data_IF_428076354770
#
_entry.id   IF_428076354770
#
_cell.length_a   1.000
_cell.length_b   1.000
_cell.length_c   1.000
_cell.angle_alpha   90.00
_cell.angle_beta   90.00
_cell.angle_gamma   90.00
#
_symmetry.space_group_name_H-M   'P 1'
#
loop_
_entity.id
_entity.type
_entity.pdbx_description
1 polymer ?
#
# COMPACT_ATOMS: atom_id res chain seq x y z
N UNK A 1 -1.02 23.14 -9.64
CA UNK A 1 -0.99 22.60 -10.89
C UNK A 1 -0.66 23.85 -11.75
N UNK A 2 0.24 23.44 -12.65
CA UNK A 2 0.34 24.09 -14.02
C UNK A 2 0.30 23.36 -15.38
N UNK A 3 0.32 24.69 -16.89
CA UNK A 3 0.07 23.95 -18.11
C UNK A 3 1.01 24.42 -18.72
N UNK A 4 1.89 23.90 -19.35
CA UNK A 4 2.86 24.55 -20.70
C UNK A 4 1.92 24.22 -21.52
N UNK A 5 1.81 25.04 -22.91
CA UNK A 5 1.60 24.62 -24.54
C UNK A 5 0.20 25.10 -24.90
N UNK A 6 -0.64 24.63 -25.29
CA UNK A 6 -2.16 25.25 -25.74
C UNK A 6 -2.73 24.05 -25.25
N UNK A 7 -3.36 23.77 -24.25
CA UNK A 7 -4.94 23.25 -23.89
C UNK A 7 -6.34 24.08 -24.30
N UNK A 8 -7.14 23.11 -24.68
CA UNK A 8 -8.66 23.51 -24.24
C UNK A 8 -8.71 23.21 -23.25
N UNK A 9 -9.53 23.80 -22.49
CA UNK A 9 -9.80 24.14 -21.38
C UNK A 9 -11.36 23.57 -21.09
N UNK A 10 -12.07 22.92 -20.39
CA UNK A 10 -13.54 22.81 -20.45
C UNK A 10 -13.98 22.24 -18.20
N UNK A 11 -15.02 23.22 -18.23
CA UNK A 11 -15.95 22.80 -17.23
C UNK A 11 -17.34 22.43 -17.03
N UNK A 12 -17.72 22.25 -16.30
CA UNK A 12 -19.35 22.37 -15.61
C UNK A 12 -19.87 20.62 -16.15
N UNK A 13 -18.85 19.52 -16.24
CA UNK A 13 -19.12 18.50 -16.64
C UNK A 13 -19.19 17.34 -15.39
N UNK A 14 -20.15 17.01 -14.70
CA UNK A 14 -20.00 16.53 -13.74
C UNK A 14 -19.22 15.29 -13.57
N UNK A 15 -19.06 14.29 -15.11
CA UNK A 15 -18.39 13.37 -14.96
C UNK A 15 -16.81 13.11 -14.71
N UNK A 16 -16.35 14.35 -14.75
CA UNK A 16 -15.03 14.51 -14.38
C UNK A 16 -14.96 15.03 -13.23
N UNK A 17 -13.67 14.95 -11.88
CA UNK A 17 -13.34 15.23 -11.44
C UNK A 17 -13.22 16.67 -10.65
N UNK A 18 -14.04 16.90 -9.98
CA UNK A 18 -14.59 18.80 -9.83
C UNK A 18 -15.27 19.87 -10.53
N UNK A 19 -15.56 18.73 -11.94
CA UNK A 19 -16.03 18.95 -13.23
C UNK A 19 -15.59 19.87 -13.84
N UNK A 20 -14.06 19.55 -14.30
CA UNK A 20 -13.13 20.63 -15.12
C UNK A 20 -12.57 18.85 -15.92
N UNK A 21 -11.87 19.98 -16.66
CA UNK A 21 -10.66 18.69 -17.56
C UNK A 21 -9.91 19.74 -19.08
N UNK A 22 -8.92 19.41 -18.97
CA UNK A 22 -8.14 20.26 -20.51
C UNK A 22 -7.80 18.92 -20.83
N UNK A 23 -7.67 19.28 -22.52
CA UNK A 23 -6.98 18.59 -23.32
C UNK A 23 -6.30 19.23 -24.90
N UNK A 24 -5.26 18.12 -24.95
CA UNK A 24 -4.75 18.39 -26.31
C UNK A 24 -5.19 17.90 -27.75
N UNK A 25 -5.76 17.97 -28.61
CA UNK A 25 -6.26 17.98 -30.16
C UNK A 25 -4.68 17.17 -30.44
N UNK A 26 -5.20 16.22 -30.93
CA UNK A 26 -4.23 15.64 -32.25
C UNK A 26 -4.21 14.23 -32.34
N UNK A 27 -2.88 13.88 -32.87
CA UNK A 27 -2.16 12.55 -32.42
C UNK A 27 -0.59 12.80 -32.76
N UNK A 28 0.30 12.12 -32.12
CA UNK A 28 2.06 12.36 -32.36
C UNK A 28 2.36 13.82 -31.94
N UNK A 29 2.03 14.54 -30.38
CA UNK A 29 2.09 15.39 -30.04
C UNK A 29 3.52 15.85 -30.05
N UNK A 30 3.78 17.25 -30.34
CA UNK A 30 5.17 17.67 -30.00
C UNK A 30 5.88 17.80 -29.16
N UNK A 31 5.30 17.51 -28.01
CA UNK A 31 6.21 17.61 -26.82
C UNK A 31 6.33 18.60 -25.55
N UNK A 32 5.56 19.81 -26.52
CA UNK A 32 5.58 21.31 -26.13
C UNK A 32 4.04 21.38 -24.98
N UNK A 33 3.03 20.53 -25.10
CA UNK A 33 1.97 20.50 -24.03
C UNK A 33 2.47 19.67 -22.99
N UNK A 34 2.41 20.32 -21.63
CA UNK A 34 2.52 19.72 -20.54
C UNK A 34 1.76 20.16 -19.52
N UNK A 35 0.87 19.01 -18.66
CA UNK A 35 0.45 19.17 -17.71
C UNK A 35 0.86 19.03 -16.15
N UNK A 36 0.60 19.60 -15.10
CA UNK A 36 1.80 19.67 -13.86
C UNK A 36 0.96 19.82 -12.44
N UNK A 37 1.28 18.29 -11.68
CA UNK A 37 0.35 18.75 -10.53
C UNK A 37 1.61 18.67 -9.31
N UNK A 38 1.66 19.28 -8.51
CA UNK A 38 2.90 19.01 -7.56
C UNK A 38 2.58 19.70 -6.13
N UNK A 39 2.62 18.36 -5.76
CA UNK A 39 2.42 17.86 -4.17
C UNK A 39 3.48 18.15 -3.17
N UNK A 40 3.34 19.28 -2.32
CA UNK A 40 4.90 19.83 -1.68
C UNK A 40 5.01 19.90 -0.21
N UNK A 41 5.73 19.89 0.54
CA UNK A 41 5.68 19.92 1.74
C UNK A 41 5.65 18.36 2.88
N UNK A 42 6.08 17.25 1.78
CA UNK A 42 5.58 16.16 2.26
C UNK A 42 6.38 15.57 3.13
N UNK A 43 5.78 14.40 4.42
CA UNK A 43 6.44 13.71 5.05
C UNK A 43 7.47 12.65 4.57
N UNK A 44 8.09 12.33 4.79
CA UNK A 44 9.20 11.29 4.75
C UNK A 44 8.16 10.09 4.33
N UNK A 45 8.18 9.27 3.47
CA UNK A 45 7.55 7.42 3.37
C UNK A 45 7.23 7.78 1.95
N UNK A 46 6.45 6.31 1.53
CA UNK A 46 5.89 5.75 0.27
C UNK A 46 4.70 6.17 0.14
N UNK A 47 4.41 6.80 -0.99
CA UNK A 47 3.13 7.67 -1.58
C UNK A 47 2.63 6.84 -2.82
N UNK A 48 1.41 6.30 -2.34
CA UNK A 48 0.54 5.80 -3.31
C UNK A 48 0.02 6.96 -4.56
N UNK A 49 0.33 6.97 -5.66
CA UNK A 49 0.01 7.90 -6.57
C UNK A 49 -1.49 7.18 -7.74
N UNK A 50 -1.90 7.97 -7.21
CA UNK A 50 -3.63 7.41 -8.20
C UNK A 50 -3.65 8.56 -9.15
N UNK A 51 -4.48 8.51 -10.36
CA UNK A 51 -4.95 8.80 -11.33
C UNK A 51 -6.20 8.55 -11.86
N UNK A 52 -7.20 10.12 -12.35
CA UNK A 52 -8.54 9.14 -12.52
C UNK A 52 -9.14 10.35 -14.09
N UNK A 53 -9.55 9.68 -14.94
CA UNK A 53 -10.09 9.97 -16.22
C UNK A 53 -11.24 9.92 -16.89
N UNK A 54 -12.42 10.48 -17.49
CA UNK A 54 -12.86 9.45 -18.04
C UNK A 54 -12.55 8.71 -19.57
N UNK A 55 -12.72 7.40 -19.23
CA UNK A 55 -12.33 6.98 -20.71
C UNK A 55 -12.57 7.58 -22.29
N UNK A 56 -11.84 7.50 -22.88
CA UNK A 56 -12.20 8.05 -24.17
C UNK A 56 -11.45 6.88 -25.02
N UNK A 57 -12.71 6.18 -25.51
CA UNK A 57 -11.91 5.00 -25.91
C UNK A 57 -12.38 5.71 -27.56
N UNK A 58 -12.86 6.56 -28.71
CA UNK A 58 -12.53 6.88 -29.75
C UNK A 58 -11.87 8.04 -30.01
N UNK A 59 -10.22 8.15 -29.23
CA UNK A 59 -9.41 8.84 -29.66
C UNK A 59 -8.09 9.15 -28.74
N UNK A 60 -8.42 8.78 -27.22
CA UNK A 60 -7.65 9.10 -26.02
C UNK A 60 -6.22 7.86 -26.10
N UNK A 61 -5.05 8.84 -26.07
CA UNK A 61 -3.56 8.64 -26.11
C UNK A 61 -3.51 6.98 -25.57
N UNK A 62 -3.52 5.88 -25.87
CA UNK A 62 -3.01 4.03 -25.54
C UNK A 62 -1.62 4.48 -24.28
N UNK A 63 -0.74 5.75 -24.61
CA UNK A 63 0.20 5.43 -24.56
C UNK A 63 0.87 6.87 -23.64
N UNK A 64 -0.42 7.76 -23.29
CA UNK A 64 0.07 9.02 -22.44
C UNK A 64 1.02 9.04 -22.11
N UNK A 65 2.49 9.33 -22.08
CA UNK A 65 3.51 10.02 -21.01
C UNK A 65 3.24 10.24 -20.03
N UNK A 66 3.79 9.62 -18.66
CA UNK A 66 3.93 10.24 -17.44
C UNK A 66 5.12 10.60 -16.89
N UNK A 67 5.55 11.52 -16.71
CA UNK A 67 7.00 11.51 -15.59
C UNK A 67 6.76 12.03 -14.38
N UNK A 68 6.86 10.92 -13.41
CA UNK A 68 7.18 11.46 -11.82
C UNK A 68 8.31 11.88 -11.92
N UNK A 69 8.16 12.82 -10.71
CA UNK A 69 9.91 13.75 -10.55
C UNK A 69 9.72 13.79 -8.71
N UNK A 70 10.90 14.24 -8.47
CA UNK A 70 10.79 14.33 -6.50
C UNK A 70 10.62 13.25 -5.95
N UNK A 71 10.96 12.02 -6.26
CA UNK A 71 11.02 10.78 -6.12
C UNK A 71 12.28 10.48 -5.20
N UNK A 72 12.55 9.76 -4.58
CA UNK A 72 13.81 9.43 -4.09
C UNK A 72 13.96 7.98 -5.33
N UNK A 73 15.54 7.85 -6.10
CA UNK A 73 15.96 7.53 -6.77
C UNK A 73 16.26 8.04 -8.17
N UNK A 74 15.32 9.18 -8.43
CA UNK A 74 15.00 10.33 -9.51
C UNK A 74 13.80 9.72 -10.35
N UNK A 75 14.08 10.40 -11.44
CA UNK A 75 12.36 10.70 -12.25
C UNK A 75 12.22 8.96 -12.92
N UNK A 76 10.83 8.83 -12.68
CA UNK A 76 10.34 7.19 -13.17
C UNK A 76 9.00 7.76 -14.37
N UNK A 77 9.27 6.98 -15.38
CA UNK A 77 8.96 7.93 -16.57
C UNK A 77 7.90 6.29 -16.91
N UNK A 78 6.99 6.56 -17.43
CA UNK A 78 5.26 5.98 -17.13
C UNK A 78 4.82 6.35 -18.21
N UNK A 79 3.67 5.41 -18.79
CA UNK A 79 2.60 5.11 -19.88
C UNK A 79 1.38 5.01 -19.20
N UNK A 80 -0.04 5.78 -19.61
CA UNK A 80 -1.33 5.11 -19.49
C UNK A 80 -1.78 5.06 -20.54
N UNK A 81 -2.77 4.82 -20.64
CA UNK A 81 -3.69 4.18 -21.27
C UNK A 81 -5.25 4.77 -21.13
N UNK A 82 -5.81 6.26 -21.42
CA UNK A 82 -6.69 7.12 -21.46
C UNK A 82 -7.73 6.59 -21.83
N UNK A 83 -7.93 5.38 -22.76
CA UNK A 83 -9.44 4.74 -23.22
C UNK A 83 -9.90 3.36 -22.25
N UNK A 84 -9.22 3.27 -21.25
CA UNK A 84 -9.60 2.66 -20.02
C UNK A 84 -9.59 3.36 -18.72
N UNK A 85 -9.94 3.13 -17.73
CA UNK A 85 -9.97 3.12 -16.50
C UNK A 85 -10.01 1.78 -15.67
N UNK A 86 -8.99 2.05 -14.44
CA UNK A 86 -9.01 0.60 -13.47
C UNK A 86 -9.32 1.07 -12.49
N UNK A 87 -10.36 0.59 -11.69
CA UNK A 87 -11.56 0.74 -10.95
C UNK A 87 -10.60 0.27 -9.48
N UNK A 88 -8.91 0.63 -9.32
CA UNK A 88 -8.06 0.09 -8.09
C UNK A 88 -8.51 1.24 -7.23
N UNK A 89 -9.43 2.24 -7.05
CA UNK A 89 -9.43 2.85 -5.54
C UNK A 89 -11.46 3.49 -6.37
N UNK A 90 -11.84 3.75 -5.32
CA UNK A 90 -13.26 4.52 -4.90
C UNK A 90 -13.05 5.95 -3.92
N UNK A 91 -12.69 6.77 -4.43
CA UNK A 91 -12.97 8.01 -3.37
C UNK A 91 -13.63 9.08 -3.73
N UNK A 92 -14.10 10.20 -3.34
CA UNK A 92 -14.40 11.27 -3.23
C UNK A 92 -15.90 11.22 -4.16
N UNK A 93 -16.17 9.89 -4.54
CA UNK A 93 -17.45 9.36 -5.66
C UNK A 93 -16.86 9.58 -6.92
N UNK A 94 -15.72 9.00 -6.97
CA UNK A 94 -14.67 8.45 -8.56
C UNK A 94 -13.63 7.35 -8.28
N UNK A 95 -13.86 6.91 -9.13
CA UNK A 95 -12.71 5.86 -9.51
C UNK A 95 -11.53 6.42 -9.81
N UNK A 96 -10.26 5.78 -9.02
CA UNK A 96 -9.02 6.21 -9.33
C UNK A 96 -8.39 4.73 -9.87
N UNK A 97 -7.34 5.24 -10.32
CA UNK A 97 -6.83 4.05 -11.24
C UNK A 97 -4.96 4.19 -10.72
N UNK A 98 -4.53 3.46 -10.21
CA UNK A 98 -3.30 3.21 -9.98
C UNK A 98 -1.82 3.25 -10.60
N UNK A 99 -0.96 4.41 -10.33
CA UNK A 99 0.07 4.49 -11.33
C UNK A 99 1.27 3.94 -10.53
N UNK A 100 1.42 3.74 -9.23
CA UNK A 100 2.57 3.53 -8.67
C UNK A 100 2.70 3.56 -7.43
N UNK A 101 3.67 3.71 -6.66
CA UNK A 101 3.79 3.84 -5.15
C UNK A 101 5.31 4.25 -5.07
N UNK A 102 5.51 5.40 -4.62
CA UNK A 102 6.96 6.35 -4.79
C UNK A 102 7.62 6.95 -3.45
N UNK A 103 8.59 6.61 -3.28
CA UNK A 103 9.34 6.75 -1.81
C UNK A 103 9.68 8.29 -2.11
N UNK A 104 9.60 9.16 -1.08
CA UNK A 104 9.91 10.81 -0.95
C UNK A 104 10.36 10.87 0.74
N UNK A 105 11.60 11.70 0.60
CA UNK A 105 12.04 12.09 1.12
C UNK A 105 11.38 13.43 2.16
N UNK A 106 11.85 13.37 3.72
CA UNK A 106 11.50 14.58 4.27
C UNK A 106 11.30 15.83 3.76
N UNK A 107 10.17 16.62 3.72
CA UNK A 107 10.21 17.69 3.79
C UNK A 107 9.76 17.74 2.26
N UNK A 108 9.90 16.50 1.26
CA UNK A 108 9.93 16.32 0.03
C UNK A 108 9.01 17.26 -1.04
N UNK A 109 8.78 16.79 -2.59
CA UNK A 109 7.86 16.91 -3.49
C UNK A 109 7.75 15.77 -4.47
N UNK A 110 6.39 15.03 -4.83
CA UNK A 110 6.04 14.52 -5.76
C UNK A 110 5.26 15.67 -6.84
N UNK A 111 5.86 15.57 -8.30
CA UNK A 111 5.48 16.50 -9.30
C UNK A 111 4.75 15.36 -10.23
N UNK A 112 3.86 15.16 -10.57
CA UNK A 112 2.93 14.24 -11.82
C UNK A 112 3.00 15.05 -12.89
N UNK A 113 4.09 14.66 -14.07
CA UNK A 113 4.01 15.46 -15.19
C UNK A 113 3.43 14.63 -16.62
N UNK A 114 2.08 15.18 -17.03
CA UNK A 114 1.23 14.60 -18.38
C UNK A 114 2.28 15.34 -19.41
N UNK A 115 2.84 14.86 -21.00
CA UNK A 115 2.75 15.09 -22.00
C UNK A 115 2.35 14.70 -23.06
N UNK A 116 1.99 15.70 -24.24
CA UNK A 116 1.67 14.76 -25.43
C UNK A 116 2.81 14.60 -26.12
N UNK A 117 4.04 14.34 -25.96
CA UNK A 117 5.12 13.90 -26.46
C UNK A 117 4.97 12.31 -27.10
N UNK A 118 4.68 12.11 -28.61
CA UNK A 118 4.87 10.70 -28.73
C UNK A 118 3.58 10.75 -28.69
N UNK A 119 2.27 10.98 -28.20
CA UNK A 119 1.20 10.36 -27.54
C UNK A 119 0.50 10.09 -29.04
N UNK A 120 0.14 8.76 -29.00
CA UNK A 120 -0.76 8.05 -30.61
C UNK A 120 -2.22 8.68 -30.29
N UNK A 121 -2.62 9.60 -29.32
CA UNK A 121 -3.96 10.07 -29.20
C UNK A 121 -3.99 11.32 -28.84
N UNK A 122 -5.06 11.99 -28.49
CA UNK A 122 -4.96 13.09 -27.85
C UNK A 122 -4.61 12.07 -26.80
N UNK A 123 -4.44 13.99 -25.60
CA UNK A 123 -4.11 13.96 -24.39
C UNK A 123 -5.10 14.17 -23.16
N UNK A 124 -5.69 13.73 -22.22
CA UNK A 124 -6.09 13.90 -21.28
C UNK A 124 -6.27 14.93 -20.23
N UNK A 125 -5.83 15.96 -19.44
CA UNK A 125 -5.68 16.71 -18.43
C UNK A 125 -7.01 16.49 -17.55
N UNK A 126 -6.54 15.72 -16.44
CA UNK A 126 -7.75 15.69 -15.68
C UNK A 126 -7.12 15.84 -13.90
N UNK A 127 -7.06 14.89 -13.15
CA UNK A 127 -7.21 14.82 -11.84
C UNK A 127 -6.19 13.77 -11.37
N UNK A 128 -5.36 13.88 -10.23
CA UNK A 128 -4.22 13.32 -9.85
C UNK A 128 -4.06 13.52 -8.43
N UNK A 129 -4.04 12.47 -7.13
CA UNK A 129 -3.62 12.10 -5.94
C UNK A 129 -2.80 11.40 -5.34
N UNK A 130 -2.45 11.71 -4.52
CA UNK A 130 -1.23 10.79 -3.61
C UNK A 130 -1.84 11.12 -1.72
N UNK A 131 -1.67 9.53 -1.87
CA UNK A 131 -1.69 9.42 -0.61
C UNK A 131 -0.40 8.66 0.40
N UNK A 132 -0.29 9.20 1.41
CA UNK A 132 0.66 8.43 2.33
C UNK A 132 0.36 7.28 2.56
N UNK A 133 1.57 6.13 2.65
CA UNK A 133 1.31 4.68 3.05
C UNK A 133 2.17 4.86 3.20
N UNK A 134 2.81 3.72 4.48
CA UNK A 134 3.70 2.97 5.74
C UNK A 134 3.50 1.88 5.28
N UNK A 135 3.81 1.44 4.03
CA UNK A 135 3.60 -0.55 3.72
C UNK A 135 4.52 -0.93 4.26
N UNK A 136 4.58 -2.28 4.64
CA UNK A 136 5.05 -3.67 5.56
C UNK A 136 5.96 -3.76 3.92
N UNK A 137 7.51 -3.45 4.51
CA UNK A 137 8.32 -4.08 3.43
C UNK A 137 8.92 -5.52 3.75
N UNK A 138 9.32 -6.48 2.47
CA UNK A 138 9.53 -7.06 3.09
C UNK A 138 11.61 -6.92 2.92
N UNK A 139 12.57 -7.46 4.19
CA UNK A 139 13.26 -6.91 4.56
C UNK A 139 14.55 -7.44 3.77
N UNK A 140 14.62 -8.07 2.77
CA UNK A 140 15.10 -8.63 1.66
C UNK A 140 14.74 -8.04 0.36
N UNK A 141 13.92 -7.15 0.29
CA UNK A 141 13.29 -6.84 -1.11
C UNK A 141 12.55 -7.62 -1.35
N UNK A 142 12.15 -7.56 -2.83
CA UNK A 142 11.56 -8.49 -3.59
C UNK A 142 12.36 -9.48 -4.49
N UNK A 143 12.01 -10.49 -3.79
CA UNK A 143 12.34 -11.63 -4.39
C UNK A 143 12.56 -11.74 -5.84
N UNK A 144 13.73 -12.53 -6.39
CA UNK A 144 13.67 -12.96 -7.84
C UNK A 144 12.90 -14.23 -7.72
N UNK A 145 12.21 -14.92 -7.08
CA UNK A 145 11.26 -16.10 -7.74
C UNK A 145 10.08 -15.80 -7.01
N UNK A 146 9.03 -16.60 -8.63
CA UNK A 146 7.34 -15.99 -7.80
C UNK A 146 6.98 -17.10 -7.32
N UNK A 147 6.71 -16.62 -5.91
CA UNK A 147 5.69 -17.66 -5.73
C UNK A 147 4.45 -17.87 -5.75
N UNK A 148 3.51 -18.52 -5.74
CA UNK A 148 2.00 -18.66 -6.05
C UNK A 148 0.77 -17.60 -5.03
N UNK A 149 -0.05 -17.05 -5.98
CA UNK A 149 -0.85 -16.03 -5.44
C UNK A 149 -1.47 -17.16 -4.00
N UNK A 150 -2.15 -16.15 -3.23
CA UNK A 150 -3.42 -16.49 -2.22
C UNK A 150 -4.67 -15.86 -3.07
N UNK A 151 -6.14 -16.68 -2.50
CA UNK A 151 -6.88 -15.94 -2.48
C UNK A 151 -7.47 -15.21 -2.00
N UNK A 152 -8.72 -14.54 -1.72
CA UNK A 152 -9.42 -13.84 -0.72
C UNK A 152 -9.58 -14.61 0.52
N UNK A 153 -10.58 -15.91 -0.02
CA UNK A 153 -10.41 -16.74 1.71
C UNK A 153 -9.33 -16.43 2.41
N UNK A 154 -8.00 -16.80 1.92
CA UNK A 154 -7.09 -17.40 2.62
C UNK A 154 -6.83 -15.88 3.53
N UNK A 155 -6.69 -14.87 3.06
CA UNK A 155 -6.93 -13.58 3.47
C UNK A 155 -8.05 -13.14 4.49
N UNK A 156 -9.36 -13.62 4.26
CA UNK A 156 -10.38 -13.18 5.05
C UNK A 156 -10.01 -14.00 6.84
N UNK A 157 -9.77 -15.10 6.10
CA UNK A 157 -9.31 -16.14 7.70
C UNK A 157 -8.33 -15.84 8.64
N UNK A 158 -7.26 -14.93 7.87
CA UNK A 158 -6.46 -14.28 8.66
C UNK A 158 -6.46 -12.94 9.57
N UNK A 159 -7.55 -12.33 8.59
CA UNK A 159 -8.72 -11.06 8.85
C UNK A 159 -8.73 -11.43 10.36
N UNK A 160 -9.68 -12.61 10.16
CA UNK A 160 -10.73 -12.57 11.71
C UNK A 160 -9.98 -12.72 12.78
N UNK A 161 -8.54 -13.95 12.65
CA UNK A 161 -7.68 -14.04 13.21
C UNK A 161 -7.06 -12.72 14.24
N UNK A 162 -6.36 -11.98 13.12
CA UNK A 162 -5.64 -10.81 13.90
C UNK A 162 -6.56 -9.54 14.26
N UNK A 163 -7.83 -9.20 14.04
CA UNK A 163 -8.88 -8.91 14.69
C UNK A 163 -8.94 -9.36 15.88
N UNK A 164 -8.78 -10.84 16.30
CA UNK A 164 -9.06 -11.06 17.81
C UNK A 164 -7.61 -10.86 18.43
N UNK A 165 -6.59 -11.17 17.86
CA UNK A 165 -5.41 -10.38 18.49
C UNK A 165 -5.56 -9.20 19.12
N UNK A 166 -5.78 -8.25 18.05
CA UNK A 166 -5.97 -6.73 18.37
C UNK A 166 -7.11 -6.89 19.35
N UNK A 167 -8.22 -7.27 19.64
CA UNK A 167 -9.24 -7.37 20.86
C UNK A 167 -8.61 -7.59 21.72
N UNK A 168 -7.62 -8.77 22.09
CA UNK A 168 -7.20 -8.84 23.06
C UNK A 168 -6.05 -8.07 23.78
N UNK A 169 -6.12 -7.05 23.21
CA UNK A 169 -4.76 -5.93 23.61
C UNK A 169 -5.56 -4.43 24.46
N UNK A 170 -6.61 -5.07 24.43
CA UNK A 170 -7.87 -3.88 25.60
C UNK A 170 -8.09 -3.04 24.22
N UNK A 171 -8.34 -2.75 23.24
CA UNK A 171 -9.01 -1.82 22.54
C UNK A 171 -10.19 -1.36 22.57
N UNK A 172 -10.94 0.46 22.64
CA UNK A 172 -11.83 0.39 22.95
C UNK A 172 -13.08 -0.48 22.02
N UNK A 173 -14.31 -0.05 22.02
CA UNK A 173 -15.02 -0.69 20.79
C UNK A 173 -15.34 0.20 19.74
N UNK A 174 -15.22 1.59 19.71
CA UNK A 174 -14.44 2.48 19.07
C UNK A 174 -13.47 1.92 17.66
N UNK A 175 -12.36 1.13 18.33
CA UNK A 175 -11.16 1.06 17.61
C UNK A 175 -11.74 -0.57 17.06
N UNK A 176 -12.68 -1.39 18.10
CA UNK A 176 -12.98 -2.17 17.30
C UNK A 176 -13.49 -2.50 15.82
N UNK A 177 -14.78 -0.74 15.98
CA UNK A 177 -15.76 -1.11 15.11
C UNK A 177 -14.73 -0.43 13.77
N UNK A 178 -14.07 -0.12 14.50
CA UNK A 178 -12.54 1.12 13.01
C UNK A 178 -12.17 -0.18 11.82
N UNK A 179 -11.08 -0.90 13.12
CA UNK A 179 -10.70 -1.99 12.46
C UNK A 179 -11.80 -3.07 11.40
N UNK A 180 -13.10 -3.01 11.89
CA UNK A 180 -13.62 -4.00 11.39
C UNK A 180 -14.48 -2.91 10.18
N UNK A 181 -14.46 -1.95 9.71
CA UNK A 181 -14.82 -0.93 8.49
C UNK A 181 -14.11 -1.42 7.67
N UNK A 182 -12.53 -1.54 7.89
CA UNK A 182 -11.72 -1.50 6.44
C UNK A 182 -12.06 -2.50 5.37
N UNK A 183 -11.75 -2.36 4.78
CA UNK A 183 -11.55 -3.23 3.72
C UNK A 183 -10.41 -3.89 3.26
N UNK A 184 -10.44 -5.30 3.03
CA UNK A 184 -9.28 -5.58 2.37
C UNK A 184 -9.48 -6.52 1.00
N UNK A 185 -7.84 -6.33 0.27
CA UNK A 185 -7.95 -6.66 -1.00
C UNK A 185 -6.30 -7.41 -1.19
N UNK A 186 -5.91 -7.80 -2.35
CA UNK A 186 -5.41 -8.28 -3.09
C UNK A 186 -5.20 -7.94 -3.85
N UNK A 187 -3.56 -7.30 -4.24
CA UNK A 187 -3.21 -7.06 -5.71
C UNK A 187 -1.78 -7.78 -5.48
N UNK A 188 -0.96 -7.22 -6.60
CA UNK A 188 0.63 -7.29 -7.16
C UNK A 188 0.76 -6.08 -6.44
N UNK A 189 1.90 -5.92 -5.28
CA UNK A 189 2.51 -4.89 -5.20
C UNK A 189 4.01 -4.40 -5.46
N UNK A 190 4.40 -3.40 -5.71
CA UNK A 190 5.62 -3.62 -6.29
C UNK A 190 7.02 -3.29 -5.48
N UNK A 191 8.00 -3.21 -5.73
CA UNK A 191 9.20 -3.17 -5.10
C UNK A 191 9.57 -3.61 -3.29
N UNK A 192 8.92 -4.93 -3.35
CA UNK A 192 8.79 -5.83 -1.92
C UNK A 192 7.99 -5.35 -0.86
N UNK A 193 7.03 -4.69 -1.10
CA UNK A 193 5.94 -4.28 -0.31
C UNK A 193 5.08 -5.44 0.02
N UNK A 194 5.03 -5.98 1.15
CA UNK A 194 4.00 -6.66 1.76
C UNK A 194 2.47 -6.72 1.95
N UNK A 195 2.00 -5.52 2.34
CA UNK A 195 0.51 -4.74 2.76
C UNK A 195 0.65 -3.24 2.76
N UNK A 196 -0.03 -2.30 3.08
CA UNK A 196 -0.19 -1.33 2.82
C UNK A 196 -1.79 -0.64 3.44
N UNK A 197 -1.77 0.01 3.99
CA UNK A 197 -3.08 0.51 4.82
C UNK A 197 -3.05 2.25 4.06
N UNK A 198 -4.84 2.44 3.35
CA UNK A 198 -5.07 3.34 3.23
C UNK A 198 -6.01 3.86 4.29
N UNK A 199 -6.95 5.11 4.52
CA UNK A 199 -8.05 5.45 5.58
C UNK A 199 -8.86 4.07 5.52
N UNK A 200 -9.38 3.54 4.28
CA UNK A 200 -10.28 2.90 4.18
C UNK A 200 -10.39 1.44 3.60
N UNK A 201 -8.77 0.91 3.30
CA UNK A 201 -8.57 -0.28 2.38
C UNK A 201 -7.86 -0.33 2.72
N UNK A 202 -7.05 -2.12 3.82
CA UNK A 202 -5.55 -2.53 3.44
C UNK A 202 -5.74 -3.51 2.06
N UNK A 203 -4.38 -3.09 1.36
CA UNK A 203 -3.68 -3.97 0.60
C UNK A 203 -2.91 -4.80 0.55
N UNK A 204 -3.31 -6.02 0.47
CA UNK A 204 -1.97 -6.79 0.64
C UNK A 204 -1.22 -7.54 -0.27
N UNK A 205 -0.48 -7.66 -0.85
CA UNK A 205 0.59 -8.47 -1.85
C UNK A 205 -0.13 -9.77 -1.80
N UNK A 206 -0.11 -10.02 -3.35
CA UNK A 206 -0.79 -11.47 -4.09
C UNK A 206 0.32 -12.67 -3.67
N UNK A 207 1.28 -12.15 -3.81
CA UNK A 207 2.59 -13.37 -3.51
C UNK A 207 3.77 -13.19 -2.55
N UNK A 208 3.57 -11.90 -1.97
CA UNK A 208 4.39 -11.57 -0.19
C UNK A 208 5.50 -11.55 -0.96
N UNK A 209 5.70 -10.73 -2.17
CA UNK A 209 7.09 -10.02 -2.97
C UNK A 209 7.78 -11.32 -3.38
N UNK A 210 7.26 -12.45 -3.85
CA UNK A 210 7.51 -13.31 -4.24
C UNK A 210 8.32 -14.53 -2.96
N UNK A 211 8.48 -14.18 -2.25
CA UNK A 211 8.80 -15.30 -0.94
C UNK A 211 7.75 -16.31 -0.96
N UNK A 212 6.42 -15.69 -1.00
CA UNK A 212 4.78 -16.63 -0.60
C UNK A 212 4.63 -16.16 0.39
N UNK A 213 3.27 -16.70 1.33
CA UNK A 213 2.92 -16.81 1.98
C UNK A 213 2.29 -17.63 2.79
N UNK A 214 3.12 -17.84 4.09
CA UNK A 214 2.38 -18.33 5.38
C UNK A 214 0.95 -17.97 5.71
N UNK A 215 0.04 -18.99 5.50
CA UNK A 215 -1.17 -18.94 5.85
C UNK A 215 -1.66 -20.10 7.24
N UNK A 216 -1.37 -19.24 7.93
CA UNK A 216 -1.44 -20.25 9.68
C UNK A 216 -2.85 -20.91 9.65
N UNK A 217 -3.25 -22.19 9.32
CA UNK A 217 -4.34 -22.85 10.21
C UNK A 217 -4.80 -22.87 11.60
N UNK A 218 -4.16 -22.22 12.02
CA UNK A 218 -3.74 -22.37 13.88
C UNK A 218 -3.17 -21.56 14.39
N UNK A 219 -3.81 -20.07 13.83
CA UNK A 219 -3.04 -19.02 14.09
C UNK A 219 -2.43 -18.34 15.84
N UNK A 220 -3.26 -18.57 16.49
CA UNK A 220 -3.16 -19.08 18.40
C UNK A 220 -2.41 -19.90 18.84
N UNK A 221 -2.03 -20.95 18.02
CA UNK A 221 -1.42 -22.23 18.65
C UNK A 221 0.18 -21.59 18.55
N UNK A 222 0.55 -20.79 17.71
CA UNK A 222 2.10 -20.35 16.77
C UNK A 222 3.24 -21.58 16.40
N UNK A 223 2.68 -22.93 17.04
CA UNK A 223 3.49 -24.13 16.59
C UNK A 223 4.69 -23.93 15.53
N UNK A 224 4.59 -23.92 14.46
CA UNK A 224 4.98 -23.43 13.41
C UNK A 224 6.70 -22.27 13.88
N UNK A 225 6.60 -21.97 14.85
CA UNK A 225 7.69 -21.59 15.29
C UNK A 225 8.28 -21.22 16.73
N UNK A 226 9.19 -20.95 16.66
CA UNK A 226 9.93 -21.00 18.15
C UNK A 226 10.77 -19.73 18.60
N UNK A 227 10.51 -19.64 20.61
CA UNK A 227 11.57 -18.08 20.20
C UNK A 227 12.96 -18.43 20.18
N UNK A 228 13.62 -17.51 19.70
CA UNK A 228 14.97 -17.20 19.66
C UNK A 228 15.29 -16.43 20.75
N UNK A 229 16.78 -16.48 20.85
CA UNK A 229 17.67 -15.82 21.85
C UNK A 229 16.82 -14.40 22.38
N UNK A 230 16.19 -13.73 21.52
CA UNK A 230 16.44 -12.37 21.58
C UNK A 230 14.42 -12.45 21.93
N UNK A 231 13.30 -13.67 21.62
CA UNK A 231 12.22 -13.56 22.30
C UNK A 231 11.22 -13.40 20.95
N UNK A 232 12.16 -13.52 19.95
CA UNK A 232 11.07 -13.39 18.17
C UNK A 232 10.66 -14.89 18.26
N UNK A 233 9.72 -15.33 17.65
CA UNK A 233 8.90 -16.35 17.03
C UNK A 233 9.75 -16.29 15.30
N UNK A 234 10.39 -17.50 15.73
CA UNK A 234 11.06 -17.86 14.03
C UNK A 234 10.89 -19.20 14.13
N UNK A 235 10.30 -19.11 13.05
CA UNK A 235 10.04 -20.68 12.17
C UNK A 235 11.15 -21.73 11.79
N UNK A 236 11.87 -22.68 11.92
CA UNK A 236 12.71 -23.17 11.88
C UNK A 236 12.56 -24.31 10.55
N UNK A 237 13.43 -24.43 10.38
CA UNK A 237 14.16 -25.08 8.74
C UNK A 237 13.01 -26.22 8.67
N UNK A 238 12.86 -27.10 9.24
CA UNK A 238 11.60 -27.78 9.02
C UNK A 238 9.99 -27.53 9.11
N UNK A 239 9.83 -26.08 9.80
CA UNK A 239 8.30 -25.60 9.77
C UNK A 239 7.86 -25.33 8.34
N UNK A 240 6.76 -25.35 8.38
CA UNK A 240 5.48 -24.91 7.02
C UNK A 240 6.02 -23.25 6.85
N UNK A 241 6.33 -22.49 8.28
CA UNK A 241 6.73 -20.91 7.75
C UNK A 241 8.29 -20.75 7.60
N UNK A 242 9.18 -21.93 7.52
CA UNK A 242 10.13 -21.61 6.84
C UNK A 242 10.66 -20.71 5.05
N UNK A 243 11.29 -19.59 4.95
CA UNK A 243 11.41 -19.29 4.01
C UNK A 243 10.26 -18.37 3.70
N UNK A 244 8.91 -18.29 4.34
CA UNK A 244 7.66 -17.75 3.88
C UNK A 244 7.52 -15.97 4.80
N UNK A 245 6.86 -15.53 4.02
CA UNK A 245 6.20 -14.43 4.48
C UNK A 245 5.10 -14.87 5.45
N UNK A 246 4.82 -14.39 6.64
CA UNK A 246 3.96 -14.36 8.07
C UNK A 246 2.69 -13.64 7.59
N UNK A 247 1.64 -14.16 6.84
CA UNK A 247 0.47 -13.33 6.57
C UNK A 247 0.02 -12.38 8.36
N UNK A 248 -0.31 -13.11 8.96
CA UNK A 248 -0.71 -12.68 10.29
C UNK A 248 0.16 -11.28 10.43
N UNK A 249 1.47 -11.52 10.33
CA UNK A 249 2.25 -10.44 11.07
C UNK A 249 2.10 -8.97 10.26
N UNK A 250 1.66 -9.42 8.40
CA UNK A 250 1.40 -8.53 7.74
C UNK A 250 -0.11 -7.76 7.81
N UNK A 251 -0.39 -8.67 7.91
CA UNK A 251 -2.07 -8.24 8.36
C UNK A 251 -2.65 -7.29 9.99
N UNK A 252 -1.62 -7.92 10.70
CA UNK A 252 -1.83 -7.02 12.22
C UNK A 252 -1.18 -5.81 11.93
N UNK A 253 0.13 -5.20 11.49
CA UNK A 253 1.17 -4.44 11.03
C UNK A 253 -0.10 -3.66 10.60
N UNK A 254 -0.68 -3.45 8.92
CA UNK A 254 -1.75 -2.74 8.42
C UNK A 254 -2.73 -2.45 9.24
N UNK A 255 -3.18 -3.38 10.03
CA UNK A 255 -4.53 -2.75 10.79
C UNK A 255 -3.56 -1.74 12.22
N UNK A 256 -3.08 -2.32 12.69
CA UNK A 256 -2.30 -1.23 13.69
C UNK A 256 -1.90 -0.01 13.00
N UNK A 257 -1.75 0.97 11.52
CA UNK A 257 -2.12 1.97 10.76
C UNK A 257 -3.11 2.51 10.61
N UNK A 258 -4.33 1.33 11.05
CA UNK A 258 -5.18 1.98 10.88
C UNK A 258 -5.96 2.53 12.46
N UNK A 259 -5.06 2.07 13.30
CA UNK A 259 -5.43 2.47 14.67
C UNK A 259 -4.57 3.91 14.90
N UNK A 260 -4.06 4.53 14.17
CA UNK A 260 -2.91 5.29 13.96
C UNK A 260 -1.58 5.26 14.38
N UNK A 261 -1.06 4.16 14.54
CA UNK A 261 0.45 3.68 15.08
C UNK A 261 1.05 3.72 14.04
N UNK A 262 2.20 4.67 13.78
CA UNK A 262 3.28 4.73 12.99
C UNK A 262 4.08 3.40 13.05
N UNK A 263 4.84 3.69 11.72
CA UNK A 263 5.80 2.75 11.54
C UNK A 263 7.24 3.27 12.54
N UNK A 264 8.31 1.92 13.11
CA UNK A 264 9.21 2.27 14.05
C UNK A 264 10.26 1.99 13.33
N UNK A 265 11.69 3.26 13.54
CA UNK A 265 12.30 2.57 12.47
C UNK A 265 13.24 1.58 13.07
N UNK A 266 14.48 0.97 12.53
CA UNK A 266 15.15 -0.30 12.37
C UNK A 266 16.06 -0.03 13.83
N UNK A 267 16.12 1.49 14.24
CA UNK A 267 17.35 1.58 15.36
C UNK A 267 16.33 0.84 16.62
N UNK A 268 15.06 0.85 16.59
CA UNK A 268 14.38 1.05 18.39
C UNK A 268 13.21 -0.63 18.09
N UNK A 269 13.47 -1.01 16.97
CA UNK A 269 12.08 -1.83 16.69
C UNK A 269 12.10 -3.21 15.10
N UNK A 270 13.26 -3.83 15.37
CA UNK A 270 14.26 -4.70 14.08
C UNK A 270 13.15 -6.01 14.55
N UNK A 271 12.38 -6.19 15.99
CA UNK A 271 11.70 -7.00 16.14
C UNK A 271 10.00 -6.67 16.43
N UNK A 272 9.33 -5.29 16.78
CA UNK A 272 8.44 -4.97 17.15
C UNK A 272 6.91 -4.96 15.71
N UNK A 273 5.89 -5.01 16.24
CA UNK A 273 4.93 -5.05 15.40
C UNK A 273 4.44 -4.02 14.46
N UNK A 274 4.97 -2.83 14.92
CA UNK A 274 5.09 -1.93 13.90
C UNK A 274 6.52 -1.45 13.31
N UNK A 275 7.54 -2.71 13.19
CA UNK A 275 8.78 -2.22 12.58
C UNK A 275 8.34 -1.86 10.80
N UNK A 276 9.06 -1.22 10.27
CA UNK A 276 8.87 -0.99 8.92
C UNK A 276 9.22 -2.00 7.72
N UNK A 277 10.06 -3.32 8.46
CA UNK A 277 9.97 -4.48 7.30
C UNK A 277 10.58 -5.89 8.14
N UNK A 278 9.87 -6.63 7.56
CA UNK A 278 9.64 -7.90 7.84
C UNK A 278 10.68 -9.23 7.21
N UNK A 279 11.45 -9.64 8.16
CA UNK A 279 12.18 -10.71 7.74
C UNK A 279 11.47 -11.97 7.07
N UNK A 280 11.77 -13.27 6.53
CA UNK A 280 10.94 -14.28 5.85
C UNK A 280 11.00 -15.12 6.95
N UNK A 281 10.49 -16.11 7.79
CA UNK A 281 10.44 -16.88 8.33
C UNK A 281 9.83 -16.16 9.97
N UNK A 282 9.76 -15.13 10.35
CA UNK A 282 9.23 -14.38 11.55
C UNK A 282 7.62 -14.55 11.47
N UNK A 283 7.66 -14.38 12.55
CA UNK A 283 5.87 -13.70 13.16
C UNK A 283 6.62 -13.19 14.18
N UNK A 284 5.28 -11.85 13.81
CA UNK A 284 5.20 -10.67 15.22
C UNK A 284 4.45 -10.14 15.73
N UNK A 285 3.30 -10.27 16.59
CA UNK A 285 2.11 -10.56 17.40
C UNK A 285 2.43 -9.07 18.19
N UNK A 286 1.16 -8.43 18.62
CA UNK A 286 0.76 -6.88 19.62
C UNK A 286 1.46 -7.57 20.70
N UNK A 287 1.89 -6.40 21.33
CA UNK A 287 2.20 -6.17 22.65
C UNK A 287 0.57 -6.73 23.28
N UNK A 288 0.25 -7.62 24.02
CA UNK A 288 -0.40 -7.43 25.16
C UNK A 288 -0.32 -6.68 26.26
N UNK A 289 -1.01 -6.09 26.75
CA UNK A 289 -0.64 -4.77 28.05
C UNK A 289 0.17 -5.90 29.34
N UNK A 290 1.44 -5.44 29.85
CA UNK A 290 2.14 -6.72 30.37
C UNK A 290 1.41 -7.18 31.45
N UNK A 291 0.40 -7.42 32.44
CA UNK A 291 -0.72 -7.49 32.36
C UNK A 291 -0.84 -8.89 32.31
N UNK A 292 -1.11 -9.28 31.07
CA UNK A 292 -1.32 -10.54 30.44
C UNK A 292 -0.20 -11.66 29.79
N UNK A 293 0.91 -10.92 29.77
CA UNK A 293 2.49 -11.44 29.68
C UNK A 293 2.22 -12.01 30.71
N UNK A 294 1.96 -11.71 32.40
CA UNK A 294 2.45 -12.48 33.26
C UNK A 294 1.46 -13.54 33.50
N UNK A 295 0.38 -13.72 32.69
CA UNK A 295 -0.60 -14.63 32.97
C UNK A 295 0.28 -15.87 31.96
N UNK A 296 0.66 -15.62 30.62
CA UNK A 296 1.78 -16.94 30.55
C UNK A 296 2.67 -17.55 30.48
N UNK A 297 3.41 -16.38 31.32
CA UNK A 297 4.73 -17.14 32.04
C UNK A 297 4.29 -17.61 33.44
N UNK A 298 3.26 -17.65 33.50
CA UNK A 298 2.39 -18.41 34.67
C UNK A 298 2.45 -17.84 36.39
N UNK A 299 2.56 -16.63 36.27
CA UNK A 299 2.88 -15.63 37.36
C UNK A 299 1.21 -15.25 37.33
N UNK A 300 0.40 -15.88 38.22
CA UNK A 300 -1.36 -15.20 38.52
C UNK A 300 -1.11 -13.66 39.56
N UNK A 301 -0.95 -12.53 39.61
CA UNK A 301 -0.74 -11.41 40.41
C UNK A 301 -1.99 -11.40 41.16
N UNK A 302 -2.77 -12.10 41.16
CA UNK A 302 -4.16 -12.08 41.80
C UNK A 302 -4.00 -13.06 43.49
N UNK A 303 -2.84 -13.89 43.20
CA UNK A 303 -2.35 -14.53 44.59
C UNK A 303 -0.85 -14.11 45.17
N UNK A 304 -0.96 -12.70 45.22
CA UNK A 304 0.19 -12.11 46.43
C UNK A 304 -0.86 -10.87 46.96
#
# INVERSE_FOLDING_TARGET
FSQTGTWIYNSGNPSFYQGDYSYVVGTGGTGQNTSSWAFSNLPAGTYRLSGTWVPEPNGGATNMPITISGVVGGDVALTANEQVLLHDVYDDGFYWQDLGYFEVAANGTITVTISDNQANGYVLAEAYRIELTSPLMAAGGQSSTSAQSITQDDLDSVRDAALSYWASTGLSQTQLSLLQSVNFALADLPDGMLGGATSTTITIDINAAGYGWFVDKTPFDNSEFTLDANGNLVAGAASAASGRMDLLTVVMHELGHTLGYDDLDTDDAENHLMGESLNDSLRRLPEIDDFFSSMVEGENPLLN
#
